data_IF_751061160333
#
_entry.id   IF_751061160333
#
_cell.length_a   1.000
_cell.length_b   1.000
_cell.length_c   1.000
_cell.angle_alpha   90.00
_cell.angle_beta   90.00
_cell.angle_gamma   90.00
#
_symmetry.space_group_name_H-M   'P 1'
#
loop_
_entity.id
_entity.type
_entity.pdbx_description
1 polymer ?
#
# COMPACT_ATOMS: atom_id res chain seq x y z
N UNK A 1 19.31 -12.00 -4.57
CA UNK A 1 18.95 -11.33 -5.35
C UNK A 1 17.81 -11.49 -6.14
N UNK A 2 16.56 -11.59 -6.15
CA UNK A 2 15.45 -11.86 -7.41
C UNK A 2 15.46 -10.83 -7.76
N UNK A 3 15.47 -11.06 -9.42
CA UNK A 3 14.57 -9.42 -10.08
C UNK A 3 13.67 -8.97 -9.74
N UNK A 4 12.86 -9.55 -9.35
CA UNK A 4 11.90 -8.77 -8.63
C UNK A 4 12.45 -7.40 -7.43
N UNK A 5 13.21 -7.63 -6.69
CA UNK A 5 13.70 -7.34 -5.53
C UNK A 5 14.24 -6.07 -6.51
N UNK A 6 14.74 -5.96 -7.10
CA UNK A 6 15.76 -5.03 -7.69
C UNK A 6 15.26 -3.97 -8.75
N UNK A 7 13.66 -4.40 -9.00
CA UNK A 7 12.77 -3.92 -9.71
C UNK A 7 11.98 -2.65 -8.31
N UNK A 8 11.97 -3.58 -7.08
CA UNK A 8 11.05 -3.09 -6.57
C UNK A 8 12.10 -1.71 -5.40
N UNK A 9 13.11 -1.64 -5.45
CA UNK A 9 14.17 -0.51 -6.02
C UNK A 9 14.07 0.60 -6.67
N UNK A 10 13.38 0.11 -7.29
CA UNK A 10 13.39 1.30 -8.50
C UNK A 10 12.36 1.95 -8.55
N UNK A 11 12.49 3.39 -7.70
CA UNK A 11 11.36 4.15 -7.09
C UNK A 11 10.59 4.92 -8.39
N UNK A 12 11.34 4.78 -9.87
CA UNK A 12 10.64 5.30 -10.94
C UNK A 12 9.57 4.29 -11.67
N UNK A 13 9.56 3.38 -11.19
CA UNK A 13 8.57 1.90 -11.44
C UNK A 13 8.10 1.71 -10.24
N UNK A 14 8.27 2.72 -9.21
CA UNK A 14 7.05 2.09 -8.13
C UNK A 14 5.38 2.66 -8.57
N UNK A 15 4.28 1.96 -7.87
CA UNK A 15 3.22 2.00 -9.16
C UNK A 15 1.96 1.45 -8.46
N UNK A 16 0.49 1.67 -9.07
CA UNK A 16 -0.18 1.01 -8.91
C UNK A 16 -0.44 -0.38 -10.00
N UNK A 17 -0.43 -1.29 -9.35
CA UNK A 17 -0.35 -3.24 -10.69
C UNK A 17 -1.15 -3.63 -10.00
N UNK A 18 -1.58 -4.79 -11.03
CA UNK A 18 -2.64 -6.03 -10.61
C UNK A 18 -1.38 -7.02 -10.35
N UNK A 19 -1.49 -7.50 -9.20
CA UNK A 19 -0.46 -8.56 -8.99
C UNK A 19 -1.30 -9.90 -10.12
N UNK A 20 0.34 -10.20 -10.86
CA UNK A 20 0.25 -11.08 -12.01
C UNK A 20 1.15 -12.70 -11.21
N UNK A 21 1.21 -12.62 -9.85
CA UNK A 21 2.58 -13.55 -9.27
C UNK A 21 1.37 -14.29 -7.77
N UNK A 22 1.97 -15.17 -7.32
CA UNK A 22 2.22 -15.39 -6.24
C UNK A 22 1.74 -14.10 -5.16
N UNK A 23 1.53 -13.75 -4.06
CA UNK A 23 1.85 -12.91 -3.30
C UNK A 23 3.14 -13.06 -2.32
N UNK A 24 2.71 -14.79 -1.97
CA UNK A 24 4.32 -15.12 -1.12
C UNK A 24 5.75 -14.89 -1.89
N UNK A 25 5.65 -14.78 -3.12
CA UNK A 25 6.95 -14.11 -4.15
C UNK A 25 7.41 -12.78 -3.36
N UNK A 26 6.52 -12.02 -3.30
CA UNK A 26 6.21 -10.96 -3.55
C UNK A 26 6.73 -10.47 -1.80
N UNK A 27 6.25 -11.03 -1.08
CA UNK A 27 6.36 -11.24 0.16
C UNK A 27 7.47 -11.72 0.65
N UNK A 28 8.13 -12.40 -0.07
CA UNK A 28 9.93 -12.63 0.17
C UNK A 28 10.63 -12.02 -0.48
N UNK A 29 10.54 -11.27 -1.51
CA UNK A 29 11.05 -10.08 -2.30
C UNK A 29 11.05 -8.80 -1.35
N UNK A 30 10.38 -8.39 -1.09
CA UNK A 30 10.08 -7.24 -0.54
C UNK A 30 10.77 -7.58 0.95
N UNK A 31 10.45 -8.99 1.77
CA UNK A 31 11.27 -9.06 2.84
C UNK A 31 13.17 -9.00 2.47
N UNK A 32 13.55 -9.67 1.26
CA UNK A 32 15.11 -9.48 1.19
C UNK A 32 15.54 -7.53 0.65
N UNK A 33 14.57 -6.81 0.50
CA UNK A 33 14.92 -5.72 0.36
C UNK A 33 14.87 -4.58 1.53
N UNK A 34 13.91 -5.39 2.67
CA UNK A 34 13.57 -4.88 3.88
C UNK A 34 12.52 -3.87 3.67
N UNK A 35 11.50 -4.07 3.47
CA UNK A 35 10.57 -3.74 2.51
C UNK A 35 9.50 -3.54 3.54
N UNK A 36 8.45 -3.10 3.85
CA UNK A 36 7.30 -3.24 4.74
C UNK A 36 5.62 -3.61 3.61
N UNK A 37 5.49 -4.84 4.17
CA UNK A 37 4.46 -5.06 3.14
C UNK A 37 3.08 -5.33 4.48
N UNK A 38 1.98 -4.52 3.76
CA UNK A 38 0.76 -4.22 4.07
C UNK A 38 0.08 -5.08 3.14
N UNK A 39 -0.61 -5.98 3.89
CA UNK A 39 -1.75 -7.08 3.26
C UNK A 39 -3.29 -6.39 3.81
N UNK A 40 -4.39 -5.57 2.81
CA UNK A 40 -5.44 -5.44 2.91
C UNK A 40 -6.40 -6.44 2.69
N UNK A 41 -7.54 -7.57 3.12
CA UNK A 41 -8.94 -8.06 3.03
C UNK A 41 -9.67 -7.21 2.12
N UNK A 42 -10.17 -6.25 1.17
CA UNK A 42 -11.15 -6.43 0.67
C UNK A 42 -12.27 -6.86 0.37
N UNK A 43 -12.20 -7.88 0.12
CA UNK A 43 -14.02 -9.05 -0.53
C UNK A 43 -14.34 -8.92 0.54
N UNK A 44 -14.35 -8.75 1.63
CA UNK A 44 -15.58 -9.03 2.45
C UNK A 44 -16.15 -7.41 2.87
N UNK A 45 -15.13 -6.33 2.33
CA UNK A 45 -15.40 -4.97 3.01
C UNK A 45 -16.64 -4.40 2.30
N UNK A 46 -17.37 -3.93 3.28
CA UNK A 46 -19.39 -4.11 2.43
C UNK A 46 -19.41 -2.00 2.75
N UNK A 47 -18.19 -1.46 1.77
CA UNK A 47 -18.55 -0.23 1.71
C UNK A 47 -17.43 0.95 2.61
N UNK A 48 -17.52 1.50 2.76
CA UNK A 48 -16.18 2.84 2.78
C UNK A 48 -15.78 2.24 4.33
N UNK A 49 -16.71 2.32 5.31
CA UNK A 49 -16.32 2.30 6.06
C UNK A 49 -15.66 0.89 6.98
N UNK A 50 -15.51 -0.23 6.53
CA UNK A 50 -15.29 -1.22 6.20
C UNK A 50 -13.73 -1.11 5.85
N UNK A 51 -13.84 -0.60 4.82
CA UNK A 51 -12.34 -0.78 3.60
C UNK A 51 -11.21 0.46 4.72
N UNK A 52 -11.54 1.38 5.05
CA UNK A 52 -11.07 2.20 5.69
C UNK A 52 -10.58 1.90 7.59
N UNK A 53 -11.61 0.89 7.68
CA UNK A 53 -10.89 0.54 9.01
C UNK A 53 -10.21 -0.54 8.90
N UNK A 54 -9.93 -1.71 7.75
CA UNK A 54 -9.20 -2.91 7.23
C UNK A 54 -7.62 -2.14 6.90
N UNK A 55 -8.01 -1.09 5.99
CA UNK A 55 -6.40 -0.18 5.82
C UNK A 55 -5.88 0.39 7.51
N UNK A 56 -6.72 1.06 7.40
CA UNK A 56 -5.95 1.78 8.94
C UNK A 56 -5.85 0.35 10.08
N UNK A 57 -6.36 -0.74 10.16
CA UNK A 57 -5.82 -1.89 10.65
C UNK A 57 -4.78 -2.50 10.28
N UNK A 58 -4.03 -2.45 8.97
CA UNK A 58 -3.15 -2.64 8.32
C UNK A 58 -2.10 -2.00 8.37
N UNK A 59 -2.23 -0.67 8.41
CA UNK A 59 -1.52 -0.05 8.23
C UNK A 59 -0.58 0.25 9.65
N UNK A 60 -1.58 -0.12 10.43
CA UNK A 60 -1.39 -0.07 11.71
C UNK A 60 -1.20 1.89 12.51
N UNK A 61 -2.53 2.05 11.67
CA UNK A 61 -2.81 3.59 11.94
C UNK A 61 -3.18 3.88 13.31
N UNK A 62 -2.40 5.16 14.09
CA UNK A 62 -2.78 5.82 15.36
C UNK A 62 -4.10 6.30 15.64
N UNK A 63 -3.91 6.46 16.66
CA UNK A 63 -5.22 6.73 17.65
C UNK A 63 -6.38 7.99 16.84
N UNK A 64 -5.40 8.55 16.19
CA UNK A 64 -5.95 10.01 15.60
C UNK A 64 -6.58 9.55 14.25
N UNK A 65 -6.47 8.38 13.75
CA UNK A 65 -6.95 8.21 12.07
C UNK A 65 -8.55 8.42 12.26
N UNK A 66 -8.83 9.36 11.62
CA UNK A 66 -10.65 10.02 11.75
C UNK A 66 -11.26 8.81 10.77
N UNK A 67 -11.34 8.09 10.21
CA UNK A 67 -11.56 6.99 9.67
C UNK A 67 -12.56 7.71 8.10
N UNK A 68 -11.87 8.38 8.05
CA UNK A 68 -12.29 9.16 6.65
C UNK A 68 -10.70 8.99 5.10
N UNK A 69 -11.07 9.46 4.11
CA UNK A 69 -10.40 9.51 3.15
C UNK A 69 -9.15 10.41 2.94
N UNK A 70 -9.14 11.40 3.77
CA UNK A 70 -8.05 12.59 4.16
C UNK A 70 -7.44 11.71 5.12
N UNK A 71 -8.33 11.04 6.45
CA UNK A 71 -7.23 10.87 7.14
C UNK A 71 -6.34 9.26 6.48
N UNK A 72 -7.15 8.52 5.63
CA UNK A 72 -6.20 7.89 4.97
C UNK A 72 -4.80 8.31 4.30
N UNK A 73 -5.42 9.44 3.31
CA UNK A 73 -4.07 9.87 2.52
C UNK A 73 -2.95 10.23 3.82
N UNK A 74 -3.63 11.07 4.72
CA UNK A 74 -2.20 10.98 5.91
C UNK A 74 -1.60 10.33 6.33
N UNK A 75 -2.41 8.97 6.64
CA UNK A 75 -1.45 7.86 7.07
C UNK A 75 -0.37 7.26 5.94
N UNK A 76 -1.35 7.20 5.11
CA UNK A 76 -0.43 6.46 4.16
C UNK A 76 1.10 7.40 3.83
N UNK A 77 0.31 8.94 3.50
CA UNK A 77 1.53 9.64 3.72
C UNK A 77 2.86 9.81 4.60
N UNK A 78 1.92 9.84 5.86
CA UNK A 78 2.93 9.58 6.85
C UNK A 78 3.06 8.08 7.52
N UNK A 79 4.05 7.17 7.09
CA UNK A 79 4.00 5.90 8.10
C UNK A 79 5.40 6.29 8.88
N UNK A 80 5.32 6.85 9.40
CA UNK A 80 6.66 7.46 10.39
C UNK A 80 6.96 6.17 11.49
N UNK A 81 6.00 6.14 12.12
CA UNK A 81 5.76 4.63 12.79
C UNK A 81 5.93 3.15 12.18
N UNK A 82 6.26 3.26 11.43
CA UNK A 82 6.83 2.13 9.98
C UNK A 82 7.62 1.99 9.48
N UNK A 83 8.70 3.37 9.79
CA UNK A 83 9.69 3.45 8.93
C UNK A 83 10.75 2.75 8.00
N UNK A 84 10.44 2.06 7.40
CA UNK A 84 11.19 1.03 6.58
C UNK A 84 11.77 1.89 5.13
N UNK A 85 12.84 2.02 4.27
CA UNK A 85 13.32 1.82 3.04
C UNK A 85 12.52 2.04 1.85
N UNK A 86 11.47 1.22 1.87
CA UNK A 86 9.99 1.15 0.87
C UNK A 86 9.05 0.42 1.01
N UNK A 87 7.50 0.53 0.91
CA UNK A 87 6.27 -0.19 1.28
C UNK A 87 5.79 -0.58 0.26
N UNK A 88 4.98 -1.96 0.38
CA UNK A 88 4.49 -2.76 -0.37
C UNK A 88 2.74 -2.62 0.30
N UNK A 89 1.96 -2.05 -0.76
CA UNK A 89 0.46 -2.15 -0.64
C UNK A 89 -0.72 -3.26 -1.02
N UNK A 90 -0.60 -4.27 -0.73
CA UNK A 90 -1.35 -5.48 -1.13
C UNK A 90 -2.73 -5.62 -1.25
N UNK A 91 -4.00 -5.33 -1.77
CA UNK A 91 -5.54 -5.33 -1.59
C UNK A 91 -5.94 -6.51 -2.17
N UNK A 92 -6.49 -6.88 -1.50
CA UNK A 92 -7.47 -8.01 -1.85
C UNK A 92 -8.53 -8.05 -2.32
N UNK A 93 -9.02 -8.80 -3.47
CA UNK A 93 -10.70 -8.11 -3.64
C UNK A 93 -10.95 -6.45 -4.71
N UNK A 94 -11.73 -6.15 -5.22
CA UNK A 94 -11.95 -5.08 -5.36
C UNK A 94 -12.69 -3.81 -4.64
N UNK A 95 -12.51 -2.75 -3.78
CA UNK A 95 -12.91 -1.81 -3.45
C UNK A 95 -13.91 -0.84 -4.50
N UNK A 96 -15.56 -2.19 -4.76
CA UNK A 96 -16.19 -1.49 -6.14
C UNK A 96 -16.61 -0.19 -5.97
N UNK A 97 -15.90 0.41 -6.84
CA UNK A 97 -16.54 2.09 -7.16
C UNK A 97 -16.03 3.15 -6.29
N UNK A 98 -15.38 2.69 -5.51
CA UNK A 98 -13.98 3.26 -5.00
C UNK A 98 -12.79 4.22 -5.38
N UNK A 99 -13.10 4.95 -6.49
CA UNK A 99 -12.63 5.74 -7.42
C UNK A 99 -11.54 6.56 -6.65
N UNK A 100 -12.24 7.49 -5.65
CA UNK A 100 -11.29 7.83 -4.07
C UNK A 100 -10.14 7.16 -3.90
N UNK A 101 -10.26 6.01 -4.03
CA UNK A 101 -9.20 5.30 -2.84
C UNK A 101 -8.08 5.42 -4.16
N UNK A 102 -8.15 5.14 -5.49
CA UNK A 102 -7.46 4.56 -6.54
C UNK A 102 -6.88 6.07 -6.54
N UNK A 103 -7.51 7.24 -6.41
CA UNK A 103 -6.57 8.85 -6.15
C UNK A 103 -5.71 8.71 -5.67
N UNK A 104 -6.15 8.03 -4.50
CA UNK A 104 -5.28 8.69 -3.07
C UNK A 104 -4.50 7.95 -3.08
N UNK A 105 -4.13 6.52 -3.34
CA UNK A 105 -3.10 5.42 -3.65
C UNK A 105 -2.16 6.25 -4.86
N UNK A 106 -2.55 6.96 -5.71
CA UNK A 106 -1.57 7.64 -6.82
C UNK A 106 -1.15 8.30 -6.47
N UNK A 107 -1.96 9.36 -5.69
CA UNK A 107 -1.44 10.25 -5.09
C UNK A 107 -0.42 9.88 -3.90
N UNK A 108 -0.16 8.97 -3.25
CA UNK A 108 0.17 8.62 -2.11
C UNK A 108 1.77 8.15 -2.93
N UNK A 109 1.66 7.20 -4.03
CA UNK A 109 2.66 6.73 -4.28
C UNK A 109 3.49 8.08 -5.19
N UNK A 110 3.02 9.13 -5.67
CA UNK A 110 3.64 10.34 -6.39
C UNK A 110 4.52 10.88 -5.74
N UNK A 111 3.90 10.87 -4.31
CA UNK A 111 3.92 11.83 -2.83
C UNK A 111 5.82 11.16 -2.30
N UNK A 112 6.07 9.74 -2.15
CA UNK A 112 6.43 8.53 -1.38
C UNK A 112 7.86 8.88 -2.86
N UNK A 113 7.46 8.72 -4.05
CA UNK A 113 8.72 9.04 -5.08
C UNK A 113 9.19 10.39 -5.43
N UNK A 114 8.94 11.18 -5.06
CA UNK A 114 9.18 12.44 -4.78
C UNK A 114 10.29 12.59 -3.35
N UNK A 115 10.16 11.50 -2.61
CA UNK A 115 10.96 11.51 -1.08
C UNK A 115 12.04 10.25 -1.30
N UNK A 116 12.50 9.86 -3.10
CA UNK A 116 13.13 8.95 -3.50
C UNK A 116 12.76 7.55 -2.19
N UNK A 117 11.69 7.46 -2.20
CA UNK A 117 10.67 5.88 -1.72
C UNK A 117 9.76 5.23 -2.48
N UNK A 118 10.25 3.80 -2.37
CA UNK A 118 9.78 3.03 -3.41
C UNK A 118 8.03 2.81 -2.61
N UNK A 119 6.81 3.05 -2.95
CA UNK A 119 5.21 2.75 -2.89
C UNK A 119 5.05 2.11 -3.76
N UNK A 120 4.76 0.44 -3.40
CA UNK A 120 4.10 -0.27 -3.95
C UNK A 120 2.62 -0.41 -3.83
N UNK A 121 1.63 -0.51 -4.57
CA UNK A 121 0.41 -0.99 -4.74
C UNK A 121 -0.25 -2.24 -5.48
N UNK A 122 -0.61 -3.40 -5.27
CA UNK A 122 -0.77 -4.19 -5.65
C UNK A 122 -2.26 -5.00 -5.42
N UNK A 123 -3.48 -5.25 -6.47
CA UNK A 123 -4.31 -5.15 -6.44
C UNK A 123 -4.52 -7.04 -6.62
N UNK A 124 -4.65 -7.84 -5.96
CA UNK A 124 -4.89 -9.07 -6.24
C UNK A 124 -6.37 -9.94 -6.26
#
# INVERSE_FOLDING_TARGET
>A
MSDLCKRLQNVGEAGVYRLNCAPDDLRKSAAECGYVVFEANLADARGKGEVLAELARVIAAPDWFGHNWDALADALGDLSWKAAPGYVLVLHGEATGEEMLNDILDATVSFWKLQDKPFWVFFA
#
